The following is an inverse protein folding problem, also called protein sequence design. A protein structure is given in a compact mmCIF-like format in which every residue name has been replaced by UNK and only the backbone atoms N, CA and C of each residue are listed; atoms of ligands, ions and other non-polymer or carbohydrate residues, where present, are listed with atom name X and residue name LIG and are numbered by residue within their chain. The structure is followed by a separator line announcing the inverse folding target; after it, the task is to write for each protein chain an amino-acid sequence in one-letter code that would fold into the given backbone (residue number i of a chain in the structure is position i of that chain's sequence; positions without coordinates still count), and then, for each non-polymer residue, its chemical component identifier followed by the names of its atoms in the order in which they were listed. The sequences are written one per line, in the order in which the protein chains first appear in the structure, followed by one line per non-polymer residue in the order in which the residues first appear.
data_IF_291019211291
#
_entry.id   IF_291019211291
#
_cell.length_a   1.000
_cell.length_b   1.000
_cell.length_c   1.000
_cell.angle_alpha   90.00
_cell.angle_beta   90.00
_cell.angle_gamma   90.00
#
_symmetry.space_group_name_H-M   'P 1'
#
loop_
_entity.id
_entity.type
_entity.pdbx_description
1 polymer ?
#
# COMPACT_ATOMS: atom_id res chain seq x y z
N UNK A 1 19.16 -47.60 9.75
CA UNK A 1 19.50 -46.78 10.84
C UNK A 1 20.51 -45.94 9.91
N UNK A 2 19.81 -44.57 9.91
CA UNK A 2 18.77 -43.76 10.03
C UNK A 2 19.17 -42.15 9.34
N UNK A 3 18.40 -42.11 8.42
CA UNK A 3 16.72 -40.97 8.23
C UNK A 3 18.10 -39.60 8.33
N UNK A 4 18.04 -39.20 7.29
CA UNK A 4 17.76 -37.56 6.47
C UNK A 4 16.62 -36.90 7.31
N UNK A 5 16.73 -35.50 7.29
CA UNK A 5 16.23 -34.79 7.89
C UNK A 5 17.12 -34.23 9.11
N UNK A 6 17.48 -33.34 9.00
CA UNK A 6 17.36 -31.96 9.43
C UNK A 6 17.95 -30.86 9.12
N UNK A 7 16.74 -30.43 8.08
CA UNK A 7 16.05 -29.50 7.34
C UNK A 7 14.42 -28.98 8.49
N UNK A 8 15.11 -28.42 9.69
CA UNK A 8 14.34 -28.25 10.75
C UNK A 8 14.92 -26.29 10.40
N UNK A 9 14.16 -25.64 10.14
CA UNK A 9 12.87 -24.35 10.83
C UNK A 9 13.58 -23.45 10.83
N UNK A 10 14.91 -22.67 10.44
CA UNK A 10 14.86 -21.07 10.13
C UNK A 10 14.00 -20.56 9.47
N UNK A 11 12.27 -20.28 10.06
CA UNK A 11 11.47 -19.78 9.09
C UNK A 11 10.48 -18.43 10.45
N UNK A 12 11.99 -18.23 10.85
CA UNK A 12 11.65 -16.99 12.51
C UNK A 12 12.01 -16.17 12.18
N UNK A 13 11.95 -15.38 11.53
CA UNK A 13 12.27 -14.11 12.55
C UNK A 13 12.17 -12.98 11.07
N UNK A 14 11.49 -13.30 10.05
CA UNK A 14 10.36 -12.26 9.14
C UNK A 14 10.37 -11.01 10.27
N UNK A 15 11.05 -10.38 10.97
CA UNK A 15 10.88 -8.95 11.65
C UNK A 15 9.61 -8.55 11.11
N UNK A 16 8.29 -8.77 11.29
CA UNK A 16 7.20 -7.87 11.54
C UNK A 16 7.21 -6.87 11.89
N UNK A 17 8.36 -6.34 12.31
CA UNK A 17 8.09 -4.41 12.34
C UNK A 17 7.00 -4.28 11.61
N UNK A 18 5.94 -3.60 12.25
CA UNK A 18 4.90 -2.53 10.97
C UNK A 18 5.99 -1.19 11.42
N UNK A 19 6.94 -1.00 11.02
CA UNK A 19 7.47 0.28 11.10
C UNK A 19 6.69 0.76 9.66
N UNK A 20 5.58 0.76 9.56
CA UNK A 20 4.01 1.46 8.70
C UNK A 20 4.40 2.90 9.79
N UNK A 21 4.88 3.77 8.67
CA UNK A 21 4.91 5.24 9.30
C UNK A 21 3.68 5.32 9.31
N UNK A 22 3.46 6.26 10.67
CA UNK A 22 2.45 7.25 10.65
C UNK A 22 2.49 8.32 9.64
N UNK A 23 2.19 8.11 8.34
CA UNK A 23 2.24 8.85 7.28
C UNK A 23 2.03 10.66 7.77
N UNK A 24 2.64 10.99 8.14
CA UNK A 24 2.70 12.56 8.79
C UNK A 24 2.98 13.13 7.47
N UNK A 25 2.30 13.99 6.66
CA UNK A 25 2.53 14.21 5.09
C UNK A 25 3.00 15.95 5.61
N UNK A 26 4.94 15.38 6.05
CA UNK A 26 5.28 16.82 6.61
C UNK A 26 5.72 17.55 5.82
N UNK A 27 6.11 17.48 4.85
CA UNK A 27 6.56 17.90 3.53
C UNK A 27 5.91 18.63 2.69
N UNK A 28 4.55 18.04 2.81
CA UNK A 28 3.19 19.11 2.24
C UNK A 28 3.13 20.03 2.78
N UNK A 29 3.53 21.17 2.57
CA UNK A 29 2.65 22.57 2.35
C UNK A 29 1.94 22.74 2.90
N UNK A 30 0.66 23.35 3.28
CA UNK A 30 -0.56 24.02 3.17
C UNK A 30 -1.25 24.88 1.86
N UNK A 31 -1.68 23.75 1.51
CA UNK A 31 -2.30 24.61 -0.03
C UNK A 31 -3.27 23.56 -0.66
N UNK A 32 -4.26 23.80 -1.25
CA UNK A 32 -4.99 23.29 -2.29
C UNK A 32 -4.90 22.28 -2.49
N UNK A 33 -3.63 22.11 -3.41
CA UNK A 33 -3.55 21.15 -4.48
C UNK A 33 -2.59 19.93 -3.83
N UNK A 34 -1.71 20.42 -2.39
CA UNK A 34 -1.18 19.31 -1.51
C UNK A 34 -2.36 18.70 -0.38
N UNK A 35 -3.45 19.55 -0.22
CA UNK A 35 -4.35 19.12 0.65
C UNK A 35 -5.33 17.98 -0.23
N UNK A 36 -5.84 18.42 -1.49
CA UNK A 36 -6.89 17.07 -2.20
C UNK A 36 -5.81 16.22 -2.41
N UNK A 37 -4.58 16.37 -2.46
CA UNK A 37 -3.66 15.05 -2.62
C UNK A 37 -3.63 14.17 -1.41
N UNK A 38 -3.33 15.07 -0.99
CA UNK A 38 -3.14 14.46 1.00
C UNK A 38 -4.62 13.20 1.31
N UNK A 39 -5.90 14.27 0.88
CA UNK A 39 -7.27 13.72 0.98
C UNK A 39 -7.28 12.09 0.02
N UNK A 40 -6.58 12.51 -1.35
CA UNK A 40 -6.65 11.77 -2.49
C UNK A 40 -5.69 9.99 -1.76
N UNK A 41 -4.79 10.26 -1.58
CA UNK A 41 -3.84 9.35 -0.81
C UNK A 41 -4.47 8.64 0.97
N UNK A 42 -4.81 9.44 1.29
CA UNK A 42 -5.88 9.00 2.58
C UNK A 42 -6.82 8.19 1.90
N UNK A 43 -7.73 8.64 1.37
CA UNK A 43 -9.14 7.16 0.64
C UNK A 43 -7.93 6.26 0.28
N UNK A 44 -7.11 6.13 -0.59
CA UNK A 44 -6.37 4.99 -1.17
C UNK A 44 -5.38 4.24 0.02
N UNK A 45 -4.99 4.59 0.83
CA UNK A 45 -4.84 4.03 2.18
C UNK A 45 -5.98 3.16 2.81
N UNK A 46 -7.00 3.84 3.34
CA UNK A 46 -7.98 3.21 3.75
C UNK A 46 -9.05 2.36 3.30
N UNK A 47 -8.96 2.32 1.78
CA UNK A 47 -9.22 1.15 0.65
C UNK A 47 -8.42 -0.38 0.80
N UNK A 48 -6.79 0.49 0.81
CA UNK A 48 -6.10 -0.83 1.35
C UNK A 48 -6.19 -1.88 2.73
N UNK A 49 -6.77 -0.70 3.91
CA UNK A 49 -6.38 -1.16 4.79
C UNK A 49 -8.10 -2.04 5.02
N UNK A 50 -8.97 -1.64 3.92
CA UNK A 50 -10.40 -2.73 4.12
C UNK A 50 -10.35 -3.58 3.12
N UNK A 51 -9.14 -3.94 2.12
CA UNK A 51 -9.46 -4.84 0.95
C UNK A 51 -7.95 -6.03 2.27
N UNK A 52 -7.41 -5.76 2.89
CA UNK A 52 -6.80 -6.37 4.18
C UNK A 52 -7.56 -7.20 4.88
N UNK A 53 -8.54 -6.38 5.54
CA UNK A 53 -9.61 -6.66 6.36
C UNK A 53 -10.62 -7.48 6.01
N UNK A 54 -10.80 -7.43 4.93
CA UNK A 54 -12.11 -8.22 4.01
C UNK A 54 -12.22 -9.67 4.26
N UNK A 55 -13.18 -10.39 4.35
CA UNK A 55 -12.85 -11.91 4.72
C UNK A 55 -13.53 -12.32 3.73
N UNK A 56 -14.45 -11.75 2.44
CA UNK A 56 -15.19 -12.64 1.61
C UNK A 56 -13.81 -11.70 0.18
N UNK A 57 -13.90 -13.21 -0.46
CA UNK A 57 -12.89 -13.09 -2.19
C UNK A 57 -13.62 -12.59 -3.26
N UNK A 58 -14.75 -12.70 -2.89
CA UNK A 58 -16.32 -11.80 -3.89
C UNK A 58 -15.72 -10.16 -3.88
N UNK A 59 -15.55 -9.65 -2.94
CA UNK A 59 -15.77 -8.32 -2.52
C UNK A 59 -14.66 -7.94 -2.31
N UNK A 60 -13.45 -8.73 -1.88
CA UNK A 60 -12.11 -8.47 -1.88
C UNK A 60 -11.11 -8.29 -3.50
N UNK A 61 -11.74 -9.10 -4.24
CA UNK A 61 -11.55 -8.35 -5.73
C UNK A 61 -12.11 -7.26 -6.25
N UNK A 62 -12.97 -6.76 -5.89
CA UNK A 62 -13.97 -6.24 -6.29
C UNK A 62 -13.01 -4.74 -5.93
N UNK A 63 -12.34 -4.80 -4.55
CA UNK A 63 -12.05 -3.70 -3.92
C UNK A 63 -10.81 -3.52 -4.28
N UNK A 64 -10.14 -4.87 -4.53
CA UNK A 64 -8.93 -4.52 -5.11
C UNK A 64 -8.69 -3.88 -6.93
N UNK A 65 -10.27 -4.30 -7.07
CA UNK A 65 -10.01 -3.45 -9.16
C UNK A 65 -10.07 -2.07 -9.00
N UNK A 66 -11.06 -2.13 -7.52
CA UNK A 66 -11.10 -0.37 -7.63
C UNK A 66 -10.15 0.55 -6.87
N UNK A 67 -9.59 0.22 -6.29
CA UNK A 67 -7.78 0.08 -5.87
C UNK A 67 -7.24 0.62 -6.65
N UNK A 68 -6.82 -0.32 -7.81
CA UNK A 68 -6.00 -0.23 -8.69
C UNK A 68 -6.07 1.21 -9.77
N UNK A 69 -7.41 1.00 -9.72
CA UNK A 69 -8.10 2.00 -11.02
C UNK A 69 -7.88 3.53 -9.85
N UNK A 70 -7.83 3.55 -8.64
CA UNK A 70 -7.85 4.48 -7.63
C UNK A 70 -6.64 5.00 -7.60
N UNK A 71 -5.59 3.93 -7.59
CA UNK A 71 -3.72 4.63 -7.89
C UNK A 71 -3.42 5.10 -8.87
N UNK A 72 -4.05 4.12 -10.05
CA UNK A 72 -3.32 4.76 -11.54
C UNK A 72 -3.90 6.66 -11.66
N UNK A 73 -5.19 6.76 -11.30
CA UNK A 73 -6.04 8.10 -11.21
C UNK A 73 -4.99 9.04 -10.09
N UNK A 74 -4.81 8.66 -8.87
CA UNK A 74 -3.86 9.17 -8.21
C UNK A 74 -2.42 9.88 -8.37
N UNK A 75 -2.10 8.64 -8.81
CA UNK A 75 -0.69 8.69 -9.98
C UNK A 75 -0.88 10.22 -10.76
N UNK A 76 -1.65 9.76 -11.88
CA UNK A 76 -2.17 10.44 -12.95
C UNK A 76 -1.74 12.16 -12.02
N UNK A 77 -3.02 12.29 -11.51
CA UNK A 77 -3.04 13.51 -10.64
C UNK A 77 -1.87 13.66 -9.71
N UNK A 78 -1.31 13.16 -9.59
CA UNK A 78 0.09 13.76 -8.48
C UNK A 78 1.35 14.27 -9.31
N UNK A 79 1.34 13.88 -11.21
CA UNK A 79 2.18 14.14 -12.07
C UNK A 79 1.64 15.84 -12.70
N UNK A 80 0.46 15.67 -12.75
CA UNK A 80 -0.29 17.09 -13.12
C UNK A 80 -0.01 18.21 -12.01
N UNK A 81 -0.52 18.05 -10.76
CA UNK A 81 -0.18 18.96 -9.87
C UNK A 81 1.43 19.83 -9.18
N UNK A 82 1.02 21.13 -9.65
CA UNK A 82 2.34 21.96 -9.21
C UNK A 82 2.12 21.38 -7.54
N UNK A 83 3.59 20.68 -6.95
CA UNK A 83 3.66 20.22 -5.86
C UNK A 83 5.74 20.78 -5.50
N UNK A 84 5.51 20.81 -4.25
CA UNK A 84 7.40 20.94 -4.08
C UNK A 84 7.89 19.63 -4.21
N UNK A 85 8.80 19.53 -4.47
CA UNK A 85 9.73 17.93 -5.13
C UNK A 85 9.46 17.24 -3.09
N UNK A 86 9.43 17.50 -2.48
CA UNK A 86 9.74 16.78 -0.67
C UNK A 86 8.07 16.05 -0.80
N UNK A 87 7.05 17.03 -1.17
CA UNK A 87 6.11 16.54 -1.12
C UNK A 87 5.56 15.49 -2.03
N UNK A 88 6.15 15.81 -3.40
CA UNK A 88 5.95 15.07 -4.35
C UNK A 88 6.52 14.03 -3.75
N UNK A 89 7.44 13.54 -3.08
CA UNK A 89 8.82 12.23 -3.32
C UNK A 89 7.62 11.55 -2.23
N UNK A 90 6.94 12.43 -0.73
CA UNK A 90 6.25 11.56 -0.13
C UNK A 90 4.72 11.05 -0.41
N UNK A 91 4.24 11.71 -0.65
CA UNK A 91 2.85 11.30 -1.65
C UNK A 91 3.07 9.79 -2.60
N UNK A 92 4.35 9.87 -3.79
CA UNK A 92 4.82 8.89 -4.37
C UNK A 92 5.37 7.77 -3.55
N UNK A 93 5.88 8.09 -2.44
CA UNK A 93 6.48 7.09 -1.69
C UNK A 93 4.87 6.58 -0.55
N UNK A 94 4.07 6.94 -0.42
CA UNK A 94 2.89 6.27 -0.05
C UNK A 94 2.19 5.47 -0.73
N UNK A 95 2.17 6.15 -2.23
CA UNK A 95 1.84 5.18 -3.41
C UNK A 95 2.10 4.35 -3.56
N UNK A 96 3.31 4.29 -3.52
CA UNK A 96 4.30 2.82 -3.91
C UNK A 96 3.85 1.94 -2.79
N UNK A 97 3.86 2.43 -1.11
CA UNK A 97 3.68 1.05 -0.80
C UNK A 97 2.06 0.77 -0.67
N UNK A 98 1.45 1.36 -0.85
CA UNK A 98 0.16 1.10 -1.41
C UNK A 98 0.20 0.04 -1.99
N UNK A 99 0.68 0.17 -3.01
CA UNK A 99 1.10 -0.65 -4.67
C UNK A 99 1.85 -1.96 -3.78
N UNK A 100 2.55 -2.35 -2.95
CA UNK A 100 3.59 -3.50 -2.72
C UNK A 100 2.46 -4.12 -1.78
N UNK A 101 1.67 -3.40 -0.99
CA UNK A 101 0.35 -3.95 0.34
C UNK A 101 -0.72 -4.82 -0.75
N UNK A 102 -1.19 -4.01 -2.37
CA UNK A 102 -1.89 -4.48 -3.03
C UNK A 102 -1.30 -5.81 -3.78
N UNK A 103 -0.52 -5.80 -4.68
CA UNK A 103 0.54 -6.97 -5.20
C UNK A 103 0.39 -8.55 -3.95
N UNK A 104 1.04 -7.78 -2.51
CA UNK A 104 0.75 -8.78 -1.23
C UNK A 104 -0.55 -9.40 -1.67
N UNK A 105 -1.46 -8.69 -1.48
CA UNK A 105 -2.74 -9.71 -1.37
C UNK A 105 -3.08 -10.01 -2.61
N UNK A 106 -2.64 -9.93 -3.79
CA UNK A 106 -3.24 -10.44 -5.05
C UNK A 106 -2.27 -12.07 -4.73
N UNK A 107 -0.84 -11.89 -4.74
CA UNK A 107 -0.63 -13.18 -4.75
C UNK A 107 -0.93 -14.01 -3.71
N UNK A 108 -1.24 -13.30 -2.64
CA UNK A 108 -2.45 -14.31 -1.49
C UNK A 108 -2.92 -15.04 -1.78
N UNK A 109 -4.05 -14.13 -2.66
CA UNK A 109 -5.43 -14.74 -3.43
C UNK A 109 -5.03 -15.93 -4.55
N UNK A 110 -3.89 -16.07 -5.56
CA UNK A 110 -3.53 -16.61 -6.23
C UNK A 110 -2.97 -17.82 -5.84
N UNK A 111 -2.03 -17.88 -4.34
CA UNK A 111 -1.53 -19.21 -3.77
C UNK A 111 -2.79 -20.31 -3.44
N UNK A 112 -4.20 -19.59 -2.99
CA UNK A 112 -4.99 -20.06 -2.68
C UNK A 112 -6.27 -20.68 -3.77
#
# INVERSE_FOLDING_TARGET
MNILIKLAATCIALSITPALANHTFDHCAKGPAADGMRARVNTITDQMDRIEGSTDRGQQRQLMELHMKQMQEGLRELRKRELSAACRMELMSTLMESLVRHQQVAFANDAR
#
